data_IF_201124949104
#
_entry.id   IF_201124949104
#
_cell.length_a   1.000
_cell.length_b   1.000
_cell.length_c   1.000
_cell.angle_alpha   90.00
_cell.angle_beta   90.00
_cell.angle_gamma   90.00
#
_symmetry.space_group_name_H-M   'P 1'
#
loop_
_entity.id
_entity.type
_entity.pdbx_description
1 polymer ?
#
# COMPACT_ATOMS: atom_id res chain seq x y z
N UNK A 1 -33.22 -2.98 5.24
CA UNK A 1 -32.69 -4.33 4.61
C UNK A 1 -33.62 -4.45 3.24
N UNK A 2 -32.88 -5.37 2.44
CA UNK A 2 -33.50 -5.71 1.39
C UNK A 2 -34.96 -6.57 1.54
N UNK A 3 -35.88 -6.76 0.93
CA UNK A 3 -37.28 -7.40 1.37
C UNK A 3 -37.66 -8.22 -0.26
N UNK A 4 -37.96 -9.35 -0.51
CA UNK A 4 -38.20 -9.80 -1.66
C UNK A 4 -37.37 -9.66 -2.51
N UNK A 5 -36.12 -10.05 -2.33
CA UNK A 5 -34.77 -9.45 -3.52
C UNK A 5 -34.27 -11.52 -3.69
N UNK A 6 -34.03 -11.33 -5.46
CA UNK A 6 -33.57 -12.48 -5.58
C UNK A 6 -32.39 -12.37 -6.48
N UNK A 7 -30.75 -12.99 -6.06
CA UNK A 7 -29.91 -13.11 -6.14
C UNK A 7 -29.02 -13.91 -7.52
N UNK A 8 -29.73 -13.98 -8.67
CA UNK A 8 -29.53 -15.07 -9.40
C UNK A 8 -28.85 -15.14 -10.62
N UNK A 9 -28.17 -16.11 -11.21
CA UNK A 9 -27.37 -16.53 -12.33
C UNK A 9 -26.11 -15.48 -12.15
N UNK A 10 -25.55 -15.36 -11.46
CA UNK A 10 -24.32 -14.71 -10.99
C UNK A 10 -23.08 -15.49 -11.19
N UNK A 11 -21.43 -14.65 -12.02
CA UNK A 11 -20.40 -15.79 -11.76
C UNK A 11 -19.87 -14.84 -10.59
N UNK A 12 -18.91 -15.96 -9.67
CA UNK A 12 -17.53 -14.94 -8.42
C UNK A 12 -16.77 -16.03 -8.57
N UNK A 13 -15.64 -15.11 -9.49
CA UNK A 13 -14.56 -16.20 -9.59
C UNK A 13 -13.36 -15.67 -9.01
N UNK A 14 -12.45 -16.21 -8.13
CA UNK A 14 -11.20 -15.77 -7.74
C UNK A 14 -9.80 -16.84 -8.15
N UNK A 15 -9.05 -16.05 -8.90
CA UNK A 15 -8.13 -17.20 -9.41
C UNK A 15 -7.40 -17.70 -8.14
N UNK A 16 -6.84 -16.64 -6.93
CA UNK A 16 -7.05 -17.55 -6.13
C UNK A 16 -7.84 -17.60 -4.35
N UNK A 17 -7.50 -19.09 -4.46
CA UNK A 17 -8.60 -19.33 -3.50
C UNK A 17 -8.59 -19.13 -1.85
N UNK A 18 -9.66 -18.38 -1.54
CA UNK A 18 -9.54 -18.02 -0.01
C UNK A 18 -10.44 -19.15 0.60
N UNK A 19 -10.43 -18.85 1.98
CA UNK A 19 -11.55 -19.35 2.61
C UNK A 19 -12.48 -18.57 3.53
N UNK A 20 -13.07 -17.75 2.67
CA UNK A 20 -13.63 -16.32 3.04
C UNK A 20 -15.10 -16.78 2.43
N UNK A 21 -16.43 -16.73 3.47
CA UNK A 21 -17.20 -16.62 3.02
C UNK A 21 -17.97 -15.28 1.99
N UNK A 22 -18.73 -15.89 1.32
CA UNK A 22 -18.90 -14.80 -0.31
C UNK A 22 -19.74 -14.15 0.81
N UNK A 23 -21.00 -14.70 1.69
CA UNK A 23 -22.31 -14.12 2.19
C UNK A 23 -21.78 -13.99 3.69
N UNK A 24 -21.84 -13.29 4.59
CA UNK A 24 -21.90 -12.59 5.57
C UNK A 24 -23.10 -11.93 6.28
N UNK A 25 -23.59 -12.47 7.16
CA UNK A 25 -24.16 -12.03 7.86
C UNK A 25 -24.36 -11.23 9.49
N UNK A 26 -24.23 -10.35 9.30
CA UNK A 26 -23.73 -9.39 10.64
C UNK A 26 -24.93 -9.28 11.86
N UNK A 27 -26.33 -9.17 10.91
CA UNK A 27 -27.36 -9.45 11.42
C UNK A 27 -28.67 -10.53 11.25
N UNK A 28 -30.01 -10.26 11.61
CA UNK A 28 -30.90 -11.20 10.83
C UNK A 28 -30.92 -10.99 9.35
N UNK A 29 -30.72 -11.85 8.42
CA UNK A 29 -30.92 -11.60 7.13
C UNK A 29 -32.79 -11.14 6.77
N UNK A 30 -32.15 -10.05 5.53
CA UNK A 30 -33.38 -10.01 5.21
C UNK A 30 -34.02 -11.03 4.14
N UNK A 31 -35.38 -10.62 3.51
CA UNK A 31 -35.86 -11.72 2.64
C UNK A 31 -34.92 -12.18 1.56
N UNK A 32 -33.42 -12.50 1.41
CA UNK A 32 -33.14 -12.45 0.07
C UNK A 32 -32.84 -14.35 0.03
N UNK A 33 -33.45 -14.09 -1.54
CA UNK A 33 -32.96 -15.82 -2.07
C UNK A 33 -32.00 -15.39 -3.11
N UNK A 34 -30.86 -16.26 -2.97
CA UNK A 34 -30.12 -16.71 -3.88
C UNK A 34 -30.49 -18.04 -5.07
N UNK A 35 -30.07 -17.71 -6.20
CA UNK A 35 -30.38 -18.79 -6.78
C UNK A 35 -29.52 -19.02 -8.31
N UNK A 36 -28.55 -20.17 -8.32
CA UNK A 36 -27.93 -20.46 -9.40
C UNK A 36 -26.85 -19.59 -9.63
N UNK A 37 -26.26 -18.90 -8.25
CA UNK A 37 -25.13 -18.39 -8.51
C UNK A 37 -23.90 -19.29 -8.58
N UNK A 38 -23.37 -19.06 -9.50
CA UNK A 38 -21.79 -20.07 -9.85
C UNK A 38 -20.32 -19.57 -9.34
N UNK A 39 -20.00 -20.24 -8.45
CA UNK A 39 -18.72 -19.91 -7.62
C UNK A 39 -17.33 -20.94 -7.64
N UNK A 40 -16.40 -19.83 -7.93
CA UNK A 40 -15.20 -20.47 -7.75
C UNK A 40 -13.81 -19.87 -7.30
N UNK A 41 -13.13 -20.75 -6.04
CA UNK A 41 -11.82 -20.31 -5.17
C UNK A 41 -12.31 -19.08 -3.97
N UNK A 42 -13.63 -19.41 -3.79
CA UNK A 42 -14.36 -18.44 -3.16
C UNK A 42 -15.29 -20.15 -2.55
N UNK A 43 -15.76 -19.59 -0.63
CA UNK A 43 -16.69 -20.60 -0.18
C UNK A 43 -17.85 -19.85 0.18
N UNK A 44 -19.13 -20.42 0.05
CA UNK A 44 -20.42 -20.08 0.44
C UNK A 44 -21.11 -21.13 1.49
N UNK A 45 -21.69 -21.08 2.48
CA UNK A 45 -22.98 -21.61 3.10
C UNK A 45 -24.08 -21.35 3.14
N UNK A 46 -24.35 -20.21 2.24
CA UNK A 46 -25.53 -19.97 1.72
C UNK A 46 -26.35 -20.94 1.01
N UNK A 47 -27.31 -20.98 1.02
CA UNK A 47 -27.67 -21.95 -0.35
C UNK A 47 -28.13 -21.54 -1.80
N UNK A 48 -28.04 -21.77 -2.63
CA UNK A 48 -27.97 -20.77 -3.75
C UNK A 48 -26.62 -20.73 -4.73
N UNK A 49 -25.81 -21.10 -4.51
CA UNK A 49 -24.31 -20.92 -4.65
C UNK A 49 -24.07 -22.34 -4.96
N UNK A 50 -23.24 -22.56 -6.18
CA UNK A 50 -23.01 -23.65 -6.80
C UNK A 50 -21.42 -23.61 -7.34
N UNK A 51 -20.65 -24.41 -6.88
CA UNK A 51 -19.31 -24.53 -7.22
C UNK A 51 -19.47 -24.98 -8.63
N UNK A 52 -18.29 -24.58 -9.14
CA UNK A 52 -18.16 -25.07 -10.74
C UNK A 52 -16.99 -24.56 -11.55
N UNK A 53 -16.22 -25.89 -11.79
CA UNK A 53 -15.01 -25.03 -12.79
C UNK A 53 -15.52 -23.80 -13.38
N UNK A 54 -14.43 -22.79 -13.63
CA UNK A 54 -14.70 -21.65 -14.57
C UNK A 54 -12.71 -21.47 -15.20
N UNK A 55 -12.72 -20.94 -16.53
CA UNK A 55 -11.96 -20.59 -16.93
C UNK A 55 -11.99 -19.36 -17.41
N UNK A 56 -11.36 -18.70 -17.19
CA UNK A 56 -10.95 -17.01 -17.73
C UNK A 56 -10.20 -17.33 -19.29
N UNK A 57 -10.70 -16.72 -20.28
CA UNK A 57 -10.66 -16.86 -21.41
C UNK A 57 -9.33 -16.09 -22.28
N UNK A 58 -9.68 -14.42 -21.86
CA UNK A 58 -8.87 -13.45 -22.15
C UNK A 58 -7.98 -13.47 -21.30
N UNK A 59 -6.80 -12.09 -21.39
CA UNK A 59 -6.09 -11.79 -20.70
C UNK A 59 -5.64 -10.41 -20.37
N UNK A 60 -7.33 -9.80 -20.86
CA UNK A 60 -7.99 -8.63 -20.26
C UNK A 60 -7.84 -8.47 -18.70
N UNK A 61 -7.67 -8.02 -17.67
CA UNK A 61 -7.84 -7.91 -16.04
C UNK A 61 -9.13 -7.05 -15.92
N UNK A 62 -9.46 -6.30 -16.90
CA UNK A 62 -10.29 -5.41 -16.26
C UNK A 62 -11.94 -5.93 -16.75
N UNK A 63 -11.97 -6.91 -17.90
CA UNK A 63 -13.48 -7.51 -18.34
C UNK A 63 -12.96 -9.03 -17.97
N UNK A 64 -12.72 -10.04 -17.32
CA UNK A 64 -12.75 -11.16 -17.42
C UNK A 64 -13.68 -12.35 -18.27
N UNK A 65 -13.42 -12.45 -19.28
CA UNK A 65 -14.22 -13.47 -19.71
C UNK A 65 -14.18 -15.04 -19.21
N UNK A 66 -15.53 -15.01 -18.42
CA UNK A 66 -15.23 -16.35 -17.68
C UNK A 66 -16.08 -17.90 -18.25
N UNK A 67 -15.48 -18.97 -19.26
CA UNK A 67 -16.25 -19.67 -19.65
C UNK A 67 -16.77 -20.55 -18.63
N UNK A 68 -17.72 -21.26 -17.76
CA UNK A 68 -17.99 -22.91 -17.30
C UNK A 68 -18.52 -24.01 -18.09
N UNK A 69 -18.20 -24.85 -17.31
CA UNK A 69 -18.69 -26.08 -18.04
C UNK A 69 -19.54 -25.84 -19.21
N UNK A 70 -20.10 -27.55 -19.79
CA UNK A 70 -21.56 -27.81 -20.50
C UNK A 70 -22.33 -27.58 -19.73
N UNK A 71 -23.83 -27.11 -19.66
CA UNK A 71 -24.83 -27.23 -19.75
C UNK A 71 -24.96 -26.99 -17.68
N UNK A 72 -24.87 -25.51 -17.54
CA UNK A 72 -25.15 -24.72 -16.46
C UNK A 72 -26.55 -24.50 -16.29
N UNK A 73 -27.33 -24.41 -15.24
CA UNK A 73 -28.81 -24.23 -15.44
C UNK A 73 -28.99 -22.58 -14.52
N UNK A 74 -29.80 -22.41 -15.38
CA UNK A 74 -30.33 -20.67 -15.01
C UNK A 74 -31.56 -20.97 -14.68
N UNK A 75 -31.61 -20.20 -13.75
CA UNK A 75 -32.59 -19.39 -12.86
C UNK A 75 -33.82 -18.76 -13.58
N UNK A 76 -35.07 -18.81 -13.91
CA UNK A 76 -36.22 -18.09 -14.38
C UNK A 76 -37.04 -17.57 -13.45
N UNK A 77 -36.60 -15.72 -13.48
CA UNK A 77 -36.93 -14.96 -13.06
C UNK A 77 -38.48 -14.31 -13.67
N UNK A 78 -39.03 -13.50 -12.96
CA UNK A 78 -39.63 -12.26 -13.45
C UNK A 78 -38.84 -11.60 -14.56
N UNK A 79 -38.94 -11.97 -16.00
CA UNK A 79 -38.81 -10.88 -16.44
C UNK A 79 -37.23 -11.04 -17.34
N UNK A 80 -36.89 -12.34 -16.71
CA UNK A 80 -35.22 -12.73 -17.32
C UNK A 80 -35.49 -12.71 -18.85
N UNK A 81 -36.46 -13.48 -18.85
CA UNK A 81 -36.91 -13.31 -20.36
C UNK A 81 -36.54 -12.05 -21.27
N UNK A 82 -36.77 -11.27 -21.00
CA UNK A 82 -36.29 -9.91 -21.63
C UNK A 82 -35.12 -9.56 -21.49
N UNK A 83 -34.12 -10.00 -20.91
CA UNK A 83 -32.95 -9.85 -21.55
C UNK A 83 -32.31 -10.29 -22.19
N UNK A 84 -32.53 -10.02 -23.52
CA UNK A 84 -31.73 -10.47 -24.26
C UNK A 84 -30.55 -10.13 -25.37
N UNK A 85 -29.85 -9.40 -24.34
CA UNK A 85 -28.35 -8.88 -24.51
C UNK A 85 -27.74 -8.33 -23.53
N UNK A 86 -26.60 -8.84 -23.71
CA UNK A 86 -25.27 -8.86 -22.52
C UNK A 86 -24.59 -7.07 -22.53
N UNK A 87 -24.01 -6.82 -21.29
CA UNK A 87 -23.76 -5.55 -21.46
C UNK A 87 -22.76 -4.83 -22.37
N UNK A 88 -22.00 -5.69 -23.44
CA UNK A 88 -21.78 -5.43 -24.83
C UNK A 88 -22.75 -5.59 -26.20
N UNK A 89 -23.85 -5.57 -25.81
CA UNK A 89 -24.84 -5.58 -26.71
C UNK A 89 -24.82 -6.98 -27.48
N UNK A 90 -24.29 -7.93 -27.27
CA UNK A 90 -24.49 -9.22 -27.85
C UNK A 90 -25.78 -10.00 -27.61
N UNK A 91 -26.28 -10.92 -28.76
CA UNK A 91 -27.28 -11.63 -28.09
C UNK A 91 -26.86 -12.47 -27.36
N UNK A 92 -27.68 -12.83 -26.15
CA UNK A 92 -27.80 -14.08 -25.52
C UNK A 92 -28.44 -15.03 -26.13
N UNK A 93 -27.57 -15.84 -26.74
CA UNK A 93 -28.00 -16.63 -27.84
C UNK A 93 -27.15 -17.63 -28.02
N UNK A 94 -26.67 -18.91 -27.05
CA UNK A 94 -27.30 -19.25 -26.01
C UNK A 94 -26.97 -18.17 -24.88
N UNK A 95 -28.15 -18.39 -23.97
CA UNK A 95 -28.21 -17.59 -22.74
C UNK A 95 -26.76 -18.29 -21.66
N UNK A 96 -26.55 -17.89 -20.76
CA UNK A 96 -25.63 -18.00 -19.67
C UNK A 96 -25.75 -17.66 -18.42
N UNK A 97 -25.33 -17.78 -17.46
CA UNK A 97 -24.92 -17.27 -16.33
C UNK A 97 -23.71 -15.90 -16.17
N UNK A 98 -23.96 -14.90 -15.43
CA UNK A 98 -23.29 -14.12 -15.73
C UNK A 98 -23.55 -12.35 -16.58
N UNK A 99 -22.50 -11.55 -16.75
CA UNK A 99 -23.47 -10.66 -17.43
C UNK A 99 -23.10 -10.43 -18.78
N UNK A 100 -21.76 -11.14 -19.55
CA UNK A 100 -21.17 -11.68 -20.46
C UNK A 100 -22.34 -12.66 -21.13
N UNK A 101 -22.31 -12.80 -22.92
CA UNK A 101 -23.04 -14.09 -23.12
C UNK A 101 -21.65 -14.18 -24.25
N UNK A 102 -20.83 -15.71 -23.96
CA UNK A 102 -20.23 -15.81 -24.74
C UNK A 102 -19.66 -15.54 -26.57
N UNK A 103 -20.29 -14.78 -27.46
CA UNK A 103 -19.52 -14.42 -28.37
C UNK A 103 -17.36 -13.91 -28.03
N UNK A 104 -17.01 -14.70 -28.49
CA UNK A 104 -15.29 -13.97 -28.47
C UNK A 104 -15.52 -13.29 -29.67
N UNK A 105 -15.67 -11.94 -29.37
CA UNK A 105 -14.97 -10.94 -30.50
C UNK A 105 -14.21 -10.11 -29.90
N UNK A 106 -13.75 -9.21 -30.50
CA UNK A 106 -13.07 -7.83 -30.27
C UNK A 106 -13.55 -7.68 -29.15
N UNK A 107 -13.83 -7.46 -27.81
CA UNK A 107 -14.43 -6.47 -26.93
C UNK A 107 -14.20 -5.10 -27.35
N UNK A 108 -15.54 -4.73 -27.70
CA UNK A 108 -15.67 -3.44 -28.00
C UNK A 108 -15.45 -2.72 -26.87
N UNK A 109 -15.04 -1.70 -26.68
CA UNK A 109 -14.55 -0.82 -25.13
C UNK A 109 -15.98 -0.38 -24.44
N UNK A 110 -15.74 -0.94 -23.05
CA UNK A 110 -17.10 -0.52 -22.73
C UNK A 110 -17.75 1.30 -22.56
N UNK A 111 -16.23 1.38 -22.76
CA UNK A 111 -16.34 3.24 -23.06
C UNK A 111 -15.50 3.42 -24.08
N UNK A 112 -16.04 4.81 -25.17
CA UNK A 112 -15.40 5.21 -25.69
C UNK A 112 -14.83 6.49 -25.18
N UNK A 113 -14.23 6.55 -24.26
CA UNK A 113 -13.56 7.59 -23.48
C UNK A 113 -13.62 8.98 -24.86
N UNK A 114 -13.61 9.20 -26.02
CA UNK A 114 -13.63 10.73 -26.81
C UNK A 114 -15.36 10.71 -26.99
N UNK A 115 -16.20 10.11 -26.22
CA UNK A 115 -17.61 10.60 -26.06
C UNK A 115 -17.75 11.46 -24.83
N UNK A 116 -16.57 11.63 -24.49
CA UNK A 116 -16.78 12.14 -22.79
C UNK A 116 -15.78 12.89 -22.87
N UNK A 117 -16.35 14.40 -22.29
CA UNK A 117 -15.48 15.59 -21.75
C UNK A 117 -15.59 16.38 -22.99
N UNK A 118 -15.25 17.65 -22.92
CA UNK A 118 -14.74 18.53 -24.13
C UNK A 118 -13.58 17.60 -25.08
N UNK A 119 -14.25 18.14 -26.33
CA UNK A 119 -13.27 17.40 -27.11
C UNK A 119 -11.65 18.16 -27.36
N UNK A 120 -11.62 19.55 -26.53
CA UNK A 120 -10.21 20.20 -27.08
C UNK A 120 -9.20 19.52 -25.49
N UNK A 121 -10.04 18.79 -24.85
CA UNK A 121 -9.22 18.31 -23.51
C UNK A 121 -8.63 17.21 -23.67
N UNK A 122 -7.20 16.39 -23.68
CA UNK A 122 -6.61 15.41 -23.37
C UNK A 122 -6.75 14.54 -22.50
N UNK A 123 -7.37 14.04 -21.73
CA UNK A 123 -7.04 12.79 -20.59
C UNK A 123 -6.22 12.16 -20.77
N UNK A 124 -5.32 11.71 -21.52
CA UNK A 124 -4.43 10.75 -22.45
C UNK A 124 -2.78 11.50 -21.47
N UNK A 125 -2.62 10.78 -20.42
CA UNK A 125 -1.31 11.89 -20.05
C UNK A 125 -0.15 11.24 -20.95
N UNK A 126 0.93 12.37 -21.44
CA UNK A 126 2.01 11.82 -22.18
C UNK A 126 2.71 11.20 -21.51
N UNK A 127 3.62 10.00 -22.17
CA UNK A 127 4.67 9.16 -21.57
C UNK A 127 5.60 10.04 -21.47
N UNK A 128 6.56 10.27 -20.38
CA UNK A 128 7.76 10.82 -20.58
C UNK A 128 8.35 10.20 -21.16
N UNK A 129 9.40 10.19 -21.93
CA UNK A 129 10.79 10.15 -22.48
C UNK A 129 11.72 9.88 -21.01
N UNK A 130 11.54 8.97 -20.02
CA UNK A 130 12.57 9.22 -19.45
C UNK A 130 13.88 8.68 -19.49
N UNK A 131 14.78 9.43 -18.98
CA UNK A 131 16.13 9.76 -19.42
C UNK A 131 17.23 9.15 -17.94
N UNK A 132 18.43 8.18 -18.40
CA UNK A 132 19.17 8.08 -17.34
C UNK A 132 20.33 9.49 -17.50
N UNK A 133 20.47 9.57 -16.29
CA UNK A 133 21.31 10.78 -16.43
C UNK A 133 22.81 9.92 -15.81
N UNK A 134 23.27 9.93 -15.84
CA UNK A 134 25.01 9.56 -14.71
C UNK A 134 25.68 10.71 -14.24
N UNK A 135 26.04 10.62 -13.04
CA UNK A 135 26.34 11.81 -12.14
C UNK A 135 27.59 11.12 -11.03
N UNK A 136 28.55 11.99 -11.60
CA UNK A 136 29.97 11.85 -10.85
C UNK A 136 30.69 12.48 -9.46
N UNK A 137 29.72 13.36 -9.16
CA UNK A 137 30.03 14.49 -8.30
C UNK A 137 28.64 15.32 -7.34
N UNK A 138 29.01 15.37 -6.24
CA UNK A 138 27.59 16.34 -5.59
C UNK A 138 26.80 17.36 -6.58
N UNK A 139 27.72 18.00 -6.87
CA UNK A 139 27.67 19.13 -7.51
C UNK A 139 26.77 18.84 -9.20
N UNK A 140 27.73 17.76 -10.07
CA UNK A 140 26.19 16.89 -10.90
C UNK A 140 25.08 16.85 -10.27
N UNK A 141 25.53 15.96 -9.29
CA UNK A 141 23.93 15.45 -8.60
C UNK A 141 23.34 16.31 -8.24
N UNK A 142 23.27 17.64 -7.43
CA UNK A 142 22.43 18.32 -7.37
C UNK A 142 22.13 19.45 -8.64
N UNK A 143 22.70 19.41 -9.40
CA UNK A 143 22.23 20.01 -11.14
C UNK A 143 21.43 18.83 -11.65
N UNK A 144 21.56 17.76 -11.61
CA UNK A 144 21.01 16.52 -12.12
C UNK A 144 19.21 16.64 -11.69
N UNK A 145 19.18 17.12 -10.22
CA UNK A 145 17.74 16.89 -9.98
C UNK A 145 17.19 18.34 -10.35
N UNK A 146 17.73 19.80 -10.80
CA UNK A 146 17.13 20.60 -10.82
C UNK A 146 16.58 20.51 -12.22
N UNK A 147 17.66 20.23 -13.51
CA UNK A 147 17.54 19.70 -14.83
C UNK A 147 16.69 18.81 -15.40
N UNK A 148 16.35 17.62 -14.82
CA UNK A 148 15.65 16.70 -15.00
C UNK A 148 14.84 16.46 -15.54
N UNK A 149 13.75 15.71 -16.05
CA UNK A 149 12.31 15.61 -16.07
C UNK A 149 11.73 14.41 -15.35
N UNK A 150 10.41 14.84 -14.56
CA UNK A 150 9.90 13.85 -13.93
C UNK A 150 9.94 12.24 -14.42
N UNK A 151 10.23 11.39 -13.85
CA UNK A 151 10.34 9.96 -14.14
C UNK A 151 11.77 9.99 -14.60
N UNK A 152 12.70 10.71 -15.10
CA UNK A 152 13.95 10.31 -15.10
C UNK A 152 15.00 9.29 -13.64
N UNK A 153 15.95 8.48 -14.27
CA UNK A 153 16.50 7.87 -13.46
C UNK A 153 18.16 8.97 -13.34
N UNK A 154 18.51 9.12 -12.12
CA UNK A 154 19.72 9.22 -12.08
C UNK A 154 20.78 8.01 -11.15
N UNK A 155 22.14 8.18 -11.96
CA UNK A 155 22.56 6.85 -11.88
C UNK A 155 24.16 7.36 -11.05
N UNK A 156 24.40 7.25 -10.09
CA UNK A 156 25.37 7.15 -9.38
C UNK A 156 26.97 6.83 -9.32
N UNK A 157 27.68 7.32 -10.53
CA UNK A 157 28.62 6.83 -11.14
C UNK A 157 29.82 7.05 -10.47
N UNK A 158 29.67 7.16 -8.77
CA UNK A 158 31.39 7.27 -7.99
C UNK A 158 30.65 6.63 -6.95
N UNK A 159 31.67 6.67 -6.23
CA UNK A 159 31.65 5.31 -4.76
C UNK A 159 30.98 6.73 -3.70
N UNK A 160 31.47 7.80 -3.21
CA UNK A 160 30.81 8.38 -2.79
C UNK A 160 30.05 9.97 -3.00
N UNK A 161 28.80 10.32 -2.72
CA UNK A 161 28.94 11.87 -2.50
C UNK A 161 28.59 12.35 -1.23
N UNK A 162 29.09 13.47 -1.43
CA UNK A 162 28.83 13.90 0.15
C UNK A 162 27.94 15.38 -0.34
N UNK A 163 27.07 15.22 0.75
CA UNK A 163 25.90 16.70 0.52
C UNK A 163 26.07 17.36 1.52
N UNK A 164 26.19 18.55 1.65
CA UNK A 164 26.42 19.88 3.13
C UNK A 164 24.90 20.49 3.34
N UNK A 165 23.99 19.94 2.10
CA UNK A 165 22.82 20.72 1.92
C UNK A 165 21.59 19.68 2.23
N UNK A 166 20.28 20.13 2.25
CA UNK A 166 19.45 19.44 2.02
C UNK A 166 18.71 19.31 0.59
N UNK A 167 18.10 17.79 0.00
CA UNK A 167 18.09 17.44 -1.18
C UNK A 167 16.53 17.59 -1.70
N UNK A 168 16.22 18.82 -2.05
CA UNK A 168 14.66 18.68 -2.45
C UNK A 168 14.16 17.59 -3.80
N UNK A 169 13.59 17.02 -3.94
CA UNK A 169 13.01 16.68 -4.96
C UNK A 169 11.16 17.19 -5.27
N UNK A 170 11.20 17.81 -6.24
CA UNK A 170 10.28 18.43 -6.54
C UNK A 170 9.75 17.65 -7.73
N UNK A 171 10.31 16.86 -8.33
CA UNK A 171 9.75 16.19 -9.79
C UNK A 171 9.96 14.23 -9.27
N UNK A 172 9.06 13.09 -9.35
CA UNK A 172 9.53 11.99 -9.77
C UNK A 172 10.66 11.68 -10.35
N UNK A 173 11.43 10.72 -9.55
CA UNK A 173 12.68 10.35 -9.64
C UNK A 173 13.18 8.83 -9.11
N UNK A 174 14.09 8.42 -9.81
CA UNK A 174 14.74 6.94 -9.55
C UNK A 174 16.38 7.61 -9.54
N UNK A 175 16.54 6.99 -8.07
CA UNK A 175 18.54 7.27 -7.68
C UNK A 175 18.77 5.95 -8.02
N UNK A 176 19.67 6.13 -7.96
CA UNK A 176 20.81 4.25 -7.99
C UNK A 176 21.85 4.21 -7.97
N UNK A 177 22.33 3.55 -7.74
CA UNK A 177 23.97 3.14 -8.21
C UNK A 177 23.88 2.69 -9.00
N UNK A 178 25.18 2.36 -9.73
CA UNK A 178 25.78 1.87 -10.90
C UNK A 178 25.47 0.25 -11.46
N UNK A 179 25.62 -0.09 -10.11
CA UNK A 179 24.96 -1.48 -9.82
C UNK A 179 24.84 -2.27 -8.41
N UNK A 180 24.26 -3.26 -8.16
CA UNK A 180 24.18 -3.81 -7.14
C UNK A 180 25.34 -3.91 -5.94
N UNK A 181 26.36 -4.37 -6.26
CA UNK A 181 27.80 -4.87 -6.00
C UNK A 181 28.54 -3.63 -5.81
N UNK A 182 27.81 -2.90 -5.97
CA UNK A 182 28.57 -1.35 -6.07
C UNK A 182 27.96 -0.41 -5.69
N UNK A 183 27.54 -0.84 -4.57
CA UNK A 183 26.49 0.25 -3.77
C UNK A 183 27.20 1.97 -3.66
N UNK A 184 26.73 2.78 -4.21
CA UNK A 184 27.48 4.75 -3.92
C UNK A 184 27.12 4.61 -2.64
N UNK A 185 27.94 5.19 -2.01
CA UNK A 185 27.14 6.19 -0.86
C UNK A 185 27.53 7.50 -0.77
N UNK A 186 25.80 7.75 -0.23
CA UNK A 186 25.56 9.03 -0.38
C UNK A 186 25.63 9.54 1.11
N UNK A 187 26.37 10.75 1.48
CA UNK A 187 26.71 10.77 3.33
C UNK A 187 26.73 12.14 3.24
N UNK A 188 25.49 12.53 4.44
CA UNK A 188 24.86 13.88 4.26
C UNK A 188 25.53 14.45 5.89
N UNK A 189 26.41 15.54 5.29
CA UNK A 189 27.88 16.01 5.89
C UNK A 189 27.20 17.34 6.63
N UNK A 190 27.19 18.02 7.73
CA UNK A 190 26.90 19.42 8.47
C UNK A 190 25.94 19.91 7.65
N UNK A 191 25.67 20.98 8.35
CA UNK A 191 24.52 22.04 8.08
C UNK A 191 23.06 21.67 9.27
N UNK A 192 22.61 22.72 8.94
CA UNK A 192 21.45 23.60 10.08
C UNK A 192 20.07 23.00 9.44
N UNK A 193 20.00 21.86 9.20
CA UNK A 193 18.73 21.16 8.07
C UNK A 193 18.60 20.29 8.88
N UNK A 194 16.94 20.02 9.26
CA UNK A 194 16.04 18.89 9.92
C UNK A 194 15.61 17.50 8.56
N UNK A 195 16.55 18.03 7.72
CA UNK A 195 15.80 16.99 6.93
C UNK A 195 16.99 16.45 5.58
N UNK A 196 17.19 15.74 5.29
CA UNK A 196 18.05 14.85 4.01
C UNK A 196 17.45 15.52 2.63
N UNK A 197 16.53 14.36 2.82
CA UNK A 197 15.52 14.39 1.34
C UNK A 197 14.46 15.08 1.56
N UNK A 198 13.72 16.39 0.92
CA UNK A 198 12.48 17.19 1.67
C UNK A 198 11.64 16.93 -0.11
N UNK A 199 10.15 16.51 -0.03
CA UNK A 199 9.81 16.04 -1.27
C UNK A 199 8.62 17.24 -1.38
N UNK A 200 8.52 17.36 -2.73
CA UNK A 200 7.50 18.25 -3.00
C UNK A 200 5.88 17.15 -3.51
N UNK A 201 4.98 18.06 -3.58
CA UNK A 201 3.69 17.20 -4.33
C UNK A 201 3.77 16.60 -5.19
N UNK A 202 2.88 15.14 -5.52
CA UNK A 202 2.92 14.52 -6.31
C UNK A 202 4.05 13.77 -6.97
N UNK A 203 4.87 13.28 -6.05
CA UNK A 203 6.31 13.07 -6.30
C UNK A 203 6.02 11.70 -6.10
N UNK A 204 6.87 10.61 -7.08
CA UNK A 204 7.37 9.47 -6.71
C UNK A 204 8.83 9.40 -5.91
N UNK A 205 9.26 9.18 -5.15
CA UNK A 205 11.08 9.15 -5.13
C UNK A 205 11.15 7.47 -4.78
N UNK A 206 12.31 7.00 -5.64
CA UNK A 206 12.60 5.96 -5.99
C UNK A 206 14.08 5.81 -5.50
N UNK A 207 14.48 4.98 -4.28
CA UNK A 207 15.65 4.17 -4.12
C UNK A 207 15.98 3.38 -4.63
N UNK A 208 17.32 2.91 -5.14
CA UNK A 208 17.66 1.02 -5.16
C UNK A 208 19.05 0.89 -5.31
N UNK A 209 19.64 0.23 -4.17
CA UNK A 209 20.68 0.02 -4.02
C UNK A 209 21.90 0.94 -3.73
N UNK A 210 21.58 1.43 -3.11
CA UNK A 210 22.68 3.09 -1.79
C UNK A 210 22.78 3.12 -0.46
N UNK A 211 24.03 3.18 -0.39
CA UNK A 211 24.28 3.46 0.86
C UNK A 211 23.95 4.76 1.55
N UNK A 212 23.15 4.86 2.17
CA UNK A 212 22.48 6.13 2.92
C UNK A 212 23.27 6.56 4.45
N UNK A 213 24.50 7.73 4.75
CA UNK A 213 24.46 7.95 6.01
C UNK A 213 24.31 9.31 6.67
N UNK A 214 23.59 9.73 7.36
CA UNK A 214 23.23 10.47 8.00
C UNK A 214 23.95 11.42 9.51
N UNK A 215 23.24 11.85 10.08
CA UNK A 215 22.99 12.24 11.71
C UNK A 215 21.87 12.24 12.70
N UNK A 216 22.38 11.75 13.61
CA UNK A 216 21.17 11.24 14.40
C UNK A 216 20.49 12.49 14.50
N UNK A 217 20.02 13.97 14.18
CA UNK A 217 19.49 14.90 14.19
C UNK A 217 19.12 14.95 12.91
N UNK A 218 19.06 14.41 11.73
CA UNK A 218 18.75 14.49 10.56
C UNK A 218 17.75 13.53 10.55
N UNK A 219 16.25 13.66 9.60
CA UNK A 219 15.46 12.72 8.67
C UNK A 219 16.22 12.51 7.86
N UNK A 220 15.88 11.67 7.68
CA UNK A 220 15.98 11.21 6.17
C UNK A 220 15.26 11.13 5.21
N UNK A 221 13.85 11.49 5.55
CA UNK A 221 12.79 11.94 4.60
C UNK A 221 11.75 12.63 4.76
N UNK A 222 11.08 13.68 4.34
CA UNK A 222 10.33 14.56 5.25
C UNK A 222 9.28 14.89 3.94
N UNK A 223 8.28 15.21 4.05
CA UNK A 223 7.50 16.00 3.06
C UNK A 223 8.03 17.77 3.17
N UNK A 224 7.37 18.24 2.07
CA UNK A 224 7.83 20.05 2.18
C UNK A 224 6.62 20.17 3.05
N UNK A 225 7.17 20.81 3.93
CA UNK A 225 6.29 21.68 5.11
C UNK A 225 4.85 22.26 4.68
N UNK A 226 5.35 23.73 3.56
CA UNK A 226 4.57 24.50 3.39
C UNK A 226 3.82 24.21 1.95
N UNK A 227 4.40 23.31 1.36
CA UNK A 227 3.62 23.45 -0.41
C UNK A 227 3.43 22.00 -0.87
N UNK A 228 3.03 21.06 0.31
CA UNK A 228 2.06 20.04 0.07
C UNK A 228 0.25 20.20 -0.57
N UNK A 229 0.31 19.21 -1.09
CA UNK A 229 -0.98 19.95 -2.01
C UNK A 229 -1.71 18.18 -2.46
N UNK A 230 -1.06 17.35 -3.04
CA UNK A 230 -0.94 16.05 -3.63
C UNK A 230 0.05 14.74 -2.81
N UNK A 231 -0.58 13.73 -2.44
CA UNK A 231 -0.25 12.75 -1.83
C UNK A 231 1.90 12.62 -2.66
N UNK A 232 2.72 12.31 -2.19
CA UNK A 232 3.77 11.66 -2.52
C UNK A 232 3.89 9.92 -2.21
N UNK A 233 5.13 9.94 -2.76
CA UNK A 233 5.37 7.87 -3.12
C UNK A 233 7.04 7.83 -2.53
N UNK A 234 6.91 7.00 -1.58
CA UNK A 234 8.49 6.55 -0.92
C UNK A 234 8.80 5.06 -1.38
N UNK A 235 9.72 4.63 -2.01
CA UNK A 235 10.06 3.35 -2.30
C UNK A 235 11.86 3.03 -2.73
N UNK A 236 12.05 2.25 -1.29
CA UNK A 236 13.28 1.86 -0.86
C UNK A 236 13.30 0.40 -1.33
N UNK A 237 14.78 -0.03 -2.09
CA UNK A 237 14.72 -1.30 -2.45
C UNK A 237 16.23 -1.60 -2.08
N UNK A 238 17.14 -2.59 -1.94
CA UNK A 238 18.25 -2.84 -1.10
C UNK A 238 18.79 -1.61 -1.07
N UNK A 239 18.77 -0.93 0.01
CA UNK A 239 19.27 -0.07 0.52
C UNK A 239 20.04 0.11 1.70
N UNK A 240 21.02 0.45 2.13
CA UNK A 240 21.55 0.88 3.72
C UNK A 240 21.41 2.03 3.65
N UNK A 241 20.40 2.30 5.70
CA UNK A 241 20.14 3.58 5.52
C UNK A 241 20.90 3.59 7.20
N UNK A 242 21.80 4.54 7.52
CA UNK A 242 22.31 3.98 8.61
C UNK A 242 22.12 5.61 9.14
N UNK A 243 22.49 5.95 11.09
CA UNK A 243 22.59 7.23 11.79
C UNK A 243 21.88 8.26 11.28
N UNK A 244 20.48 7.95 11.12
CA UNK A 244 19.42 9.29 10.77
C UNK A 244 18.44 9.83 12.16
N UNK A 245 17.97 10.38 12.26
CA UNK A 245 17.12 10.24 13.38
C UNK A 245 15.99 9.83 12.97
N UNK A 246 15.38 9.85 12.12
CA UNK A 246 14.07 8.76 11.46
C UNK A 246 14.51 8.31 9.71
N UNK A 247 14.24 6.91 9.31
CA UNK A 247 13.98 7.38 8.13
C UNK A 247 12.80 7.99 7.24
N UNK A 248 11.50 8.18 7.54
CA UNK A 248 10.62 9.21 7.39
C UNK A 248 9.74 9.54 8.19
N UNK A 249 9.40 10.84 8.38
CA UNK A 249 9.36 12.46 8.90
C UNK A 249 7.90 12.53 8.66
N UNK A 250 7.01 12.30 8.75
CA UNK A 250 5.72 13.05 8.11
C UNK A 250 5.49 14.49 8.94
N UNK A 251 4.74 15.17 8.07
CA UNK A 251 4.15 16.72 8.56
C UNK A 251 2.68 17.14 8.59
N UNK A 252 2.14 17.56 9.42
CA UNK A 252 0.85 18.38 9.48
C UNK A 252 0.23 18.28 8.02
N UNK A 253 -0.90 17.66 7.51
CA UNK A 253 -1.39 18.43 6.29
C UNK A 253 -0.66 17.68 4.78
N UNK A 254 0.69 16.71 5.24
CA UNK A 254 0.95 16.20 4.09
C UNK A 254 0.46 14.52 3.89
N UNK A 255 0.59 14.05 3.29
CA UNK A 255 -0.07 12.89 2.62
C UNK A 255 0.75 11.70 1.70
N UNK A 256 1.19 10.65 2.07
CA UNK A 256 1.56 9.41 1.12
C UNK A 256 1.03 8.65 0.83
N UNK A 257 1.05 8.39 -0.39
CA UNK A 257 -0.04 7.36 -0.77
C UNK A 257 0.66 5.98 -0.25
N UNK A 258 1.82 6.04 -1.02
CA UNK A 258 2.76 4.35 -0.48
C UNK A 258 4.12 5.01 -0.30
N UNK A 259 4.20 4.15 1.00
CA UNK A 259 6.09 4.47 1.81
C UNK A 259 6.07 3.32 1.54
N UNK A 260 7.11 2.18 0.96
CA UNK A 260 7.48 1.47 0.74
C UNK A 260 9.07 0.62 1.44
N UNK A 261 9.51 -0.03 1.83
CA UNK A 261 10.72 -0.65 2.15
C UNK A 261 11.09 -1.95 2.07
N UNK A 262 11.93 -2.10 1.17
CA UNK A 262 11.98 -3.58 1.06
C UNK A 262 13.33 -3.89 0.89
N UNK A 263 13.74 -5.13 1.18
CA UNK A 263 15.39 -5.68 1.10
C UNK A 263 16.09 -4.74 1.66
N UNK A 264 16.01 -4.22 2.37
CA UNK A 264 16.82 -2.81 2.72
C UNK A 264 17.77 -3.19 4.98
N UNK A 265 18.48 -2.95 4.55
CA UNK A 265 18.78 -2.27 6.27
C UNK A 265 18.95 -1.26 6.67
N UNK A 266 18.49 -0.88 7.95
CA UNK A 266 17.93 0.00 8.43
C UNK A 266 18.96 0.24 10.15
N UNK A 267 20.08 0.75 10.35
CA UNK A 267 20.88 0.85 11.40
C UNK A 267 21.41 1.97 12.29
N UNK A 268 21.26 1.87 13.52
CA UNK A 268 21.69 2.89 14.58
C UNK A 268 20.81 4.03 14.16
N UNK A 269 19.40 4.37 13.91
CA UNK A 269 18.62 5.49 14.22
C UNK A 269 17.72 5.71 15.54
N UNK A 270 17.40 7.04 15.56
CA UNK A 270 16.81 7.38 16.52
C UNK A 270 15.26 6.53 16.74
N UNK A 271 14.77 7.11 15.58
CA UNK A 271 13.55 6.19 15.50
C UNK A 271 13.75 5.41 13.75
N UNK A 272 12.44 4.73 13.68
CA UNK A 272 12.28 4.59 11.56
C UNK A 272 11.56 5.25 11.38
N UNK A 273 10.07 4.83 11.51
CA UNK A 273 9.25 5.91 10.85
C UNK A 273 7.86 6.39 11.65
N UNK A 274 7.99 7.68 11.21
CA UNK A 274 7.25 9.15 11.97
C UNK A 274 6.20 9.46 11.52
N UNK A 275 4.89 8.61 11.72
CA UNK A 275 3.35 8.95 10.67
C UNK A 275 2.17 9.36 11.32
N UNK A 276 2.75 10.66 12.32
CA UNK A 276 1.79 10.63 13.81
C UNK A 276 1.47 12.11 14.05
N UNK A 277 1.55 12.71 12.46
CA UNK A 277 1.64 14.17 12.65
C UNK A 277 0.00 14.97 12.37
N UNK A 278 -0.88 13.82 12.74
CA UNK A 278 -2.39 14.55 12.75
C UNK A 278 -2.90 13.70 13.89
N UNK A 279 -2.31 14.80 15.07
CA UNK A 279 -2.34 14.48 16.29
C UNK A 279 -3.78 14.84 16.76
N UNK A 280 -4.57 15.43 15.97
CA UNK A 280 -5.53 16.69 16.67
C UNK A 280 -7.51 15.40 17.01
N UNK A 281 -7.02 14.03 16.59
CA UNK A 281 -8.03 12.99 16.58
C UNK A 281 -9.47 13.38 15.42
N UNK A 282 -8.89 13.97 14.62
CA UNK A 282 -10.22 14.18 13.57
C UNK A 282 -10.52 13.03 12.47
N UNK A 283 -9.91 12.03 12.31
CA UNK A 283 -9.37 11.48 11.58
C UNK A 283 -8.78 11.26 10.32
N UNK A 284 -7.91 12.47 10.16
CA UNK A 284 -6.44 12.69 9.54
C UNK A 284 -5.45 11.73 9.66
N UNK A 285 -4.50 11.27 8.71
CA UNK A 285 -3.81 10.75 8.80
C UNK A 285 -2.91 10.74 8.11
N UNK A 286 -1.32 10.70 7.94
CA UNK A 286 -0.58 10.96 7.10
C UNK A 286 -0.22 10.20 5.71
N UNK A 287 -0.84 8.63 5.71
CA UNK A 287 -0.03 7.98 4.74
C UNK A 287 -1.10 6.63 4.36
N UNK A 288 -1.39 5.95 3.15
CA UNK A 288 -2.48 4.77 3.15
C UNK A 288 -1.98 3.59 3.15
N UNK A 289 -0.53 3.32 2.66
CA UNK A 289 0.46 2.22 2.68
C UNK A 289 1.41 2.60 3.33
N UNK A 290 1.65 1.70 4.34
CA UNK A 290 3.26 1.34 4.63
C UNK A 290 3.61 0.29 4.55
N UNK A 291 4.94 -0.23 3.77
CA UNK A 291 5.05 -1.45 3.67
C UNK A 291 6.52 -1.28 4.14
N UNK A 292 6.83 -2.25 4.50
CA UNK A 292 7.86 -2.62 5.27
C UNK A 292 8.16 -4.34 4.89
N UNK A 293 9.17 -4.97 4.28
CA UNK A 293 9.15 -6.35 4.07
C UNK A 293 10.70 -6.63 3.49
N UNK A 294 10.76 -7.68 4.27
CA UNK A 294 12.20 -8.43 4.16
C UNK A 294 13.29 -7.17 4.65
N UNK A 295 13.46 -6.77 5.47
CA UNK A 295 14.41 -5.81 6.12
C UNK A 295 15.39 -6.19 7.39
N UNK A 296 16.56 -5.87 7.32
CA UNK A 296 17.27 -5.99 8.88
C UNK A 296 16.96 -4.60 9.14
N UNK A 297 16.56 -4.63 10.31
CA UNK A 297 16.32 -3.03 11.61
C UNK A 297 17.62 -3.57 12.60
N UNK A 298 18.40 -2.76 13.08
CA UNK A 298 19.15 -2.78 14.06
C UNK A 298 18.87 -1.82 14.67
N UNK A 299 19.57 -1.57 16.35
CA UNK A 299 19.85 -0.32 16.67
C UNK A 299 19.09 0.71 16.94
N UNK A 300 17.70 0.61 16.62
CA UNK A 300 16.96 1.87 16.81
C UNK A 300 16.64 2.04 18.28
N UNK A 301 17.17 3.79 18.92
CA UNK A 301 16.87 4.05 20.29
C UNK A 301 15.45 4.36 21.03
N UNK A 302 14.46 4.29 20.07
CA UNK A 302 13.19 4.15 20.17
C UNK A 302 12.10 3.83 19.67
N UNK A 303 10.98 3.91 19.12
CA UNK A 303 9.71 3.59 18.68
C UNK A 303 10.59 3.23 17.01
N UNK A 304 10.03 2.06 16.25
CA UNK A 304 10.11 1.94 15.29
C UNK A 304 9.30 2.65 13.91
N UNK A 305 8.01 2.62 14.82
CA UNK A 305 6.89 2.59 13.56
C UNK A 305 6.09 3.63 14.55
N UNK A 306 5.68 4.88 14.31
CA UNK A 306 4.43 5.66 15.01
C UNK A 306 3.46 6.18 13.56
N UNK A 307 2.75 5.20 13.66
CA UNK A 307 1.45 5.25 12.44
C UNK A 307 0.27 5.42 13.49
N UNK A 308 -0.47 6.76 13.29
CA UNK A 308 -1.14 7.17 14.49
C UNK A 308 -2.29 7.60 12.67
N UNK A 309 -3.97 7.36 13.26
CA UNK A 309 -4.95 7.68 13.06
C UNK A 309 -5.68 7.69 14.22
N UNK A 310 -6.25 9.07 14.88
CA UNK A 310 -6.97 9.42 15.73
C UNK A 310 -8.69 9.90 14.70
N UNK A 311 -9.10 9.68 16.34
CA UNK A 311 -10.95 10.09 16.08
C UNK A 311 -11.54 9.02 15.77
N UNK A 312 -13.07 9.31 16.00
CA UNK A 312 -14.37 8.43 15.19
C UNK A 312 -14.69 9.10 14.05
N UNK A 313 -13.62 9.08 13.12
CA UNK A 313 -14.15 8.78 11.92
C UNK A 313 -14.27 7.40 10.79
N UNK A 314 -15.49 7.46 10.75
CA UNK A 314 -15.82 5.64 9.66
C UNK A 314 -15.88 6.45 7.76
N UNK A 315 -15.90 7.56 8.16
CA UNK A 315 -15.92 8.20 6.55
C UNK A 315 -14.98 7.29 5.58
N UNK A 316 -13.68 7.00 6.18
CA UNK A 316 -12.70 6.57 5.69
C UNK A 316 -11.97 5.27 6.39
N UNK A 317 -11.94 4.14 5.48
CA UNK A 317 -11.42 2.93 5.93
C UNK A 317 -9.81 2.73 6.07
N UNK A 318 -9.27 4.00 5.51
CA UNK A 318 -8.26 3.58 5.23
C UNK A 318 -6.81 3.95 6.26
N UNK A 319 -5.52 3.30 5.82
CA UNK A 319 -4.50 3.31 6.71
C UNK A 319 -4.20 1.41 6.89
N UNK A 320 -2.85 1.25 5.92
CA UNK A 320 -2.53 0.01 5.83
C UNK A 320 -1.02 0.27 6.29
N UNK A 321 -0.48 -1.33 7.11
CA UNK A 321 0.26 -1.39 7.48
C UNK A 321 0.59 -2.83 7.25
N UNK A 322 2.00 -3.19 6.55
CA UNK A 322 2.24 -4.47 6.27
C UNK A 322 3.95 -4.67 7.02
N UNK A 323 3.85 -5.46 7.04
CA UNK A 323 5.46 -5.74 8.10
C UNK A 323 5.65 -6.91 8.77
N UNK A 324 6.14 -7.55 7.55
CA UNK A 324 6.81 -8.87 6.87
C UNK A 324 7.94 -9.20 6.92
N UNK A 325 8.40 -10.58 7.23
CA UNK A 325 9.74 -10.97 7.15
C UNK A 325 10.99 -10.19 7.21
N UNK A 326 10.63 -9.35 8.60
CA UNK A 326 11.97 -8.56 9.02
C UNK A 326 12.69 -8.58 10.21
N UNK A 327 13.78 -8.60 10.09
CA UNK A 327 14.26 -9.06 11.35
C UNK A 327 15.09 -8.10 12.04
N UNK A 328 14.44 -7.51 13.68
CA UNK A 328 15.07 -6.49 14.43
C UNK A 328 15.46 -6.70 15.73
N UNK A 329 16.33 -6.00 15.95
CA UNK A 329 17.45 -6.65 16.48
C UNK A 329 17.53 -5.25 17.53
N UNK A 330 17.89 -5.06 18.68
CA UNK A 330 17.97 -4.24 19.84
C UNK A 330 17.44 -2.48 19.60
N UNK A 331 16.08 -3.05 19.64
CA UNK A 331 15.06 -1.81 18.94
C UNK A 331 14.51 -1.48 20.32
N UNK A 332 13.66 -0.36 20.95
CA UNK A 332 13.05 -0.09 21.71
C UNK A 332 13.75 1.19 22.55
N UNK A 333 13.04 1.76 23.42
CA UNK A 333 13.35 2.12 24.65
C UNK A 333 12.80 1.23 25.83
N UNK A 334 13.38 1.68 26.99
CA UNK A 334 12.96 0.94 28.26
C UNK A 334 11.70 1.43 28.74
N UNK A 335 10.39 1.19 29.37
CA UNK A 335 9.26 1.64 30.13
C UNK A 335 7.78 0.91 29.88
N UNK A 336 7.23 1.38 30.99
CA UNK A 336 5.64 0.85 30.60
C UNK A 336 4.89 1.27 29.73
N UNK A 337 5.04 1.70 29.11
CA UNK A 337 4.04 2.43 27.78
C UNK A 337 5.20 2.63 26.46
N UNK A 338 6.02 1.95 25.93
CA UNK A 338 7.12 2.02 25.05
C UNK A 338 6.81 1.18 24.18
N UNK A 339 6.06 1.07 23.34
CA UNK A 339 5.47 0.29 21.95
C UNK A 339 6.61 0.65 21.03
N UNK A 340 6.97 -0.68 20.29
CA UNK A 340 7.75 -0.65 19.38
C UNK A 340 7.04 -0.14 17.67
N UNK A 341 6.16 -0.89 18.03
CA UNK A 341 5.22 -0.33 16.07
C UNK A 341 3.93 -0.02 16.82
N UNK A 342 3.82 1.23 16.71
CA UNK A 342 2.52 1.92 17.22
C UNK A 342 2.03 2.31 15.78
N UNK A 343 0.83 1.65 15.84
CA UNK A 343 -0.46 1.50 15.03
C UNK A 343 -1.50 2.00 15.38
N UNK A 344 -2.03 2.59 16.10
CA UNK A 344 -3.12 3.41 17.05
C UNK A 344 -4.25 4.00 15.53
N UNK A 345 -5.56 3.48 15.79
CA UNK A 345 -6.07 3.66 14.57
C UNK A 345 -6.30 3.03 13.35
N UNK A 346 -5.28 2.81 13.15
CA UNK A 346 -4.74 2.16 11.69
C UNK A 346 -5.94 0.41 11.39
N UNK A 347 -6.45 0.77 10.22
CA UNK A 347 -7.69 -0.33 9.80
C UNK A 347 -7.13 -1.37 9.39
N UNK A 348 -6.05 -1.41 8.87
CA UNK A 348 -5.43 -3.02 8.50
C UNK A 348 -3.74 -2.78 8.91
N UNK A 349 -3.71 -3.97 9.60
CA UNK A 349 -2.62 -4.18 9.87
C UNK A 349 -2.36 -5.41 9.80
N UNK A 350 -1.12 -6.40 9.49
CA UNK A 350 -0.59 -7.22 9.14
C UNK A 350 1.11 -7.27 9.44
N UNK A 351 1.32 -8.05 11.06
CA UNK A 351 2.59 -8.14 11.28
C UNK A 351 3.26 -9.97 11.15
N UNK A 352 3.53 -10.04 10.05
CA UNK A 352 3.44 -11.74 9.72
C UNK A 352 5.39 -12.19 9.70
N UNK A 353 6.05 -13.28 9.80
CA UNK A 353 7.05 -13.75 9.33
C UNK A 353 8.16 -13.07 10.24
N UNK A 354 8.13 -12.38 11.15
CA UNK A 354 9.36 -11.29 11.18
C UNK A 354 10.06 -11.96 12.78
N UNK A 355 10.99 -12.11 12.95
CA UNK A 355 12.28 -12.25 14.00
C UNK A 355 12.85 -10.97 14.55
N UNK A 356 11.97 -11.05 16.44
CA UNK A 356 12.10 -9.99 17.01
C UNK A 356 13.24 -10.35 18.04
N UNK A 357 14.61 -9.99 18.48
CA UNK A 357 15.50 -10.24 19.55
C UNK A 357 15.80 -9.24 20.26
N UNK A 358 16.08 -8.91 20.82
CA UNK A 358 16.34 -8.23 22.34
C UNK A 358 15.70 -6.55 22.08
N UNK A 359 14.07 -6.81 22.11
CA UNK A 359 13.51 -5.59 21.67
C UNK A 359 13.17 -5.33 23.49
N UNK A 360 13.71 -3.70 23.56
CA UNK A 360 14.13 -3.14 24.92
C UNK A 360 12.60 -2.62 25.20
N UNK A 361 11.34 -2.50 24.67
CA UNK A 361 10.05 -1.92 25.18
C UNK A 361 9.13 -2.72 25.58
N UNK A 362 9.50 -4.44 25.50
CA UNK A 362 8.65 -5.12 26.23
C UNK A 362 7.14 -5.35 25.52
N UNK A 363 7.12 -4.45 24.94
CA UNK A 363 5.76 -4.50 24.12
C UNK A 363 6.17 -4.28 22.02
N UNK A 364 6.12 -5.02 21.39
CA UNK A 364 6.43 -5.02 19.78
C UNK A 364 5.33 -4.23 19.47
N UNK A 365 3.70 -4.56 19.59
CA UNK A 365 2.93 -4.29 19.01
C UNK A 365 1.16 -4.57 19.91
N UNK A 366 0.17 -3.94 19.51
CA UNK A 366 -1.03 -3.45 20.08
C UNK A 366 -1.98 -3.80 18.76
N UNK A 367 -2.61 -4.37 18.39
CA UNK A 367 -3.34 -5.00 17.64
C UNK A 367 -4.94 -4.66 17.21
N UNK A 368 -5.44 -4.41 16.95
CA UNK A 368 -6.84 -4.02 17.07
C UNK A 368 -7.70 -4.76 16.47
N UNK A 369 -8.32 -5.84 17.86
CA UNK A 369 -9.09 -6.97 17.23
C UNK A 369 -10.37 -6.97 16.50
N UNK A 370 -11.11 -5.74 16.83
CA UNK A 370 -12.65 -5.70 15.76
C UNK A 370 -11.81 -4.82 14.79
N UNK A 371 -10.79 -4.77 13.83
CA UNK A 371 -10.51 -4.18 12.89
C UNK A 371 -9.34 -5.29 12.28
N UNK A 372 -9.32 -5.46 10.35
CA UNK A 372 -8.39 -6.19 10.04
C UNK A 372 -7.24 -5.62 10.68
N UNK A 373 -6.77 -6.43 11.94
CA UNK A 373 -5.09 -5.96 12.50
C UNK A 373 -4.87 -7.98 12.80
N UNK A 374 -3.80 -8.12 12.03
CA UNK A 374 -3.26 -9.79 12.35
C UNK A 374 -2.04 -9.72 12.46
N UNK A 375 -1.50 -10.94 12.56
CA UNK A 375 -0.08 -11.33 13.33
C UNK A 375 -0.56 -13.06 13.18
N UNK A 376 0.99 -13.55 12.79
CA UNK A 376 1.30 -14.92 12.59
C UNK A 376 2.59 -14.93 12.34
N UNK A 377 3.19 -16.49 12.47
CA UNK A 377 4.38 -16.74 12.25
C UNK A 377 5.55 -15.90 12.56
N UNK A 378 5.21 -14.71 13.56
CA UNK A 378 6.13 -14.31 14.33
C UNK A 378 7.47 -15.41 15.48
N UNK A 379 8.47 -14.76 15.55
CA UNK A 379 9.46 -15.47 16.30
C UNK A 379 10.01 -14.13 17.10
N UNK A 380 9.59 -14.77 18.50
CA UNK A 380 9.90 -13.19 19.04
C UNK A 380 10.92 -14.09 20.65
N UNK A 381 12.29 -13.55 20.21
CA UNK A 381 12.91 -14.17 21.81
C UNK A 381 12.93 -13.16 23.01
N UNK A 382 12.85 -13.41 23.82
CA UNK A 382 12.65 -12.57 25.39
C UNK A 382 11.60 -12.88 25.79
N UNK A 383 10.99 -11.55 26.87
CA UNK A 383 9.93 -11.40 27.13
C UNK A 383 8.43 -10.43 26.23
N UNK A 384 9.38 -9.92 25.20
CA UNK A 384 8.23 -9.24 24.25
C UNK A 384 7.32 -10.13 23.89
N UNK A 385 6.26 -8.95 23.35
CA UNK A 385 5.12 -9.57 22.97
C UNK A 385 4.21 -8.60 21.87
N UNK A 386 3.68 -9.44 21.22
CA UNK A 386 2.46 -8.98 20.38
C UNK A 386 1.19 -9.28 21.40
N UNK A 387 0.27 -7.90 21.73
CA UNK A 387 -1.27 -8.40 22.30
C UNK A 387 -2.27 -7.69 21.03
N UNK A 388 -3.40 -8.64 21.55
CA UNK A 388 -4.81 -8.06 20.84
C UNK A 388 -5.57 -7.53 21.71
N UNK A 389 -6.12 -6.13 21.47
CA UNK A 389 -7.25 -5.32 22.52
C UNK A 389 -8.74 -5.30 21.54
N UNK A 390 -9.97 -5.93 21.90
CA UNK A 390 -10.93 -5.79 21.04
C UNK A 390 -11.07 -4.63 20.59
N UNK A 391 -11.21 -3.39 21.97
CA UNK A 391 -11.45 -1.97 21.76
C UNK A 391 -10.21 -1.44 22.01
N UNK A 392 -9.41 -0.46 21.07
CA UNK A 392 -8.29 0.66 21.30
C UNK A 392 -9.12 1.71 22.28
N UNK A 393 -8.55 2.19 23.16
CA UNK A 393 -9.29 3.30 24.03
C UNK A 393 -8.94 3.99 23.13
N UNK A 394 -9.75 4.99 22.24
CA UNK A 394 -9.72 6.02 21.81
C UNK A 394 -9.97 7.60 22.05
N UNK A 395 -9.25 8.61 21.66
CA UNK A 395 -9.44 9.98 22.23
C UNK A 395 -10.92 10.85 21.35
N UNK A 396 -11.77 10.71 22.64
CA UNK A 396 -13.04 11.58 21.63
C UNK A 396 -12.85 12.91 21.74
N UNK A 397 -13.50 13.49 20.46
CA UNK A 397 -13.45 14.82 20.01
C UNK A 397 -14.43 15.51 21.11
N UNK A 398 -13.68 16.82 21.44
CA UNK A 398 -14.44 17.97 21.96
C UNK A 398 -14.51 19.53 21.47
#
# INVERSE_FOLDING_TARGET
>A
MPIRTTVANNIIYNSNPVKTEIVKYYDKPGDINFQNNYVQGVESKAAGFISTEMKVLNKQWEIPLVAMGDHVALFDGFDFDKITKDIFMNERKPNQAGAISSSVGELASLFDFNMYGPSWFSWQAHKPDNKRISVKSSDEFIASLKEMNAGDTIIIATDLLKLEELVKIQKSVCIKSLSKDKAATIQFVGGDYATAFELGPDVNFLMQHISLEGDPSLNFIAPDKSNMSIASNVYIDDCKIRDFKSVYHSIKGSFADTIKVVNSSMNELVRGFVINSEDDAKGDYNAEFVILENNQVAGIQQDFVDYYRGGYDESTVGGNFIFKGNIVENAGKRGSQEVLLKTHGIVHVTINDNTFKSIKSGLIARLWGEKNNVESGNVIAGSSKIITEEFLAQRLMY
#
